data_IF_347111824803
#
_entry.id   IF_347111824803
#
_cell.length_a   1.000
_cell.length_b   1.000
_cell.length_c   1.000
_cell.angle_alpha   90.00
_cell.angle_beta   90.00
_cell.angle_gamma   90.00
#
_symmetry.space_group_name_H-M   'P 1'
#
loop_
_entity.id
_entity.type
_entity.pdbx_description
1 polymer ?
#
# COMPACT_ATOMS: atom_id res chain seq x y z
N UNK A 1 4.97 0.76 2.35
CA UNK A 1 5.30 1.81 3.43
C UNK A 1 4.95 3.32 2.61
N UNK A 2 4.05 3.43 3.69
CA UNK A 2 3.49 4.78 3.60
C UNK A 2 3.44 5.43 4.81
N UNK A 3 2.38 6.95 4.85
CA UNK A 3 2.43 7.54 6.59
C UNK A 3 1.83 6.92 7.05
N UNK A 4 0.27 6.56 6.94
CA UNK A 4 -0.74 6.52 7.90
C UNK A 4 -1.23 4.74 7.53
N UNK A 5 -0.39 4.32 6.97
CA UNK A 5 -0.78 2.38 6.72
C UNK A 5 -1.97 2.23 6.82
N UNK A 6 -2.92 3.17 6.21
CA UNK A 6 -4.30 2.90 6.25
C UNK A 6 -5.28 2.53 4.69
N UNK A 7 -4.45 3.52 3.65
CA UNK A 7 -4.70 3.05 2.01
C UNK A 7 -4.33 2.53 1.40
N UNK A 8 -3.11 3.51 0.92
CA UNK A 8 -1.95 3.11 -0.22
C UNK A 8 -1.36 1.85 -0.08
N UNK A 9 -0.57 1.83 1.08
CA UNK A 9 0.25 0.19 1.47
C UNK A 9 -0.97 -0.71 1.76
N UNK A 10 -1.94 -0.53 2.54
CA UNK A 10 -3.31 -1.84 2.59
C UNK A 10 -3.39 -2.42 1.22
N UNK A 11 -3.75 -1.75 0.42
CA UNK A 11 -4.08 -2.34 -1.22
C UNK A 11 -3.05 -2.54 -1.51
N UNK A 12 -1.67 -2.37 -1.68
CA UNK A 12 -0.24 -2.55 -2.20
C UNK A 12 -0.24 -4.31 -1.66
N UNK A 13 -0.08 -4.21 -0.41
CA UNK A 13 0.03 -5.56 0.22
C UNK A 13 -1.23 -6.62 -0.11
N UNK A 14 -2.42 -5.96 -0.27
CA UNK A 14 -3.86 -6.92 -0.77
C UNK A 14 -3.65 -7.38 -1.92
N UNK A 15 -2.99 -6.55 -2.84
CA UNK A 15 -2.72 -6.85 -4.11
C UNK A 15 -1.49 -7.66 -4.47
N UNK A 16 -0.10 -7.53 -3.78
CA UNK A 16 1.08 -8.22 -4.14
C UNK A 16 0.69 -9.95 -3.48
N UNK A 17 -0.27 -10.10 -2.38
CA UNK A 17 -0.27 -11.67 -1.91
C UNK A 17 -1.21 -12.21 -2.37
N UNK A 18 -2.63 -11.87 -3.42
CA UNK A 18 -3.36 -12.19 -4.34
C UNK A 18 -2.96 -12.40 -5.71
N UNK A 19 -1.89 -11.70 -6.27
CA UNK A 19 -1.69 -11.03 -7.12
C UNK A 19 -0.59 -12.32 -7.61
N UNK A 20 0.74 -11.91 -6.72
CA UNK A 20 2.05 -12.59 -6.56
C UNK A 20 2.42 -14.09 -5.85
N UNK A 21 1.29 -14.44 -4.80
CA UNK A 21 0.98 -14.89 -3.73
C UNK A 21 2.20 -16.12 -3.80
N UNK A 22 2.96 -16.84 -5.03
CA UNK A 22 3.46 -17.77 -5.37
C UNK A 22 5.09 -17.50 -5.36
N UNK A 23 5.00 -16.51 -5.29
CA UNK A 23 6.43 -15.20 -5.21
C UNK A 23 6.77 -14.44 -4.34
N UNK A 24 6.16 -13.90 -4.03
CA UNK A 24 6.27 -12.86 -2.51
C UNK A 24 5.09 -12.75 -1.51
N UNK A 25 5.34 -12.53 -0.73
CA UNK A 25 5.05 -12.21 0.55
C UNK A 25 5.19 -10.56 0.93
N UNK A 26 4.21 -9.81 1.19
CA UNK A 26 3.76 -8.95 1.66
C UNK A 26 3.43 -8.58 2.85
N UNK A 27 4.05 -7.38 3.36
CA UNK A 27 3.64 -6.49 4.75
C UNK A 27 3.59 -5.14 4.38
N UNK A 28 2.57 -4.90 5.04
CA UNK A 28 2.86 -3.05 5.17
C UNK A 28 2.85 -2.35 6.40
N UNK A 29 3.26 -0.93 6.36
CA UNK A 29 3.68 0.08 8.09
C UNK A 29 3.70 0.93 7.07
N UNK A 30 3.28 1.92 7.89
CA UNK A 30 3.62 3.80 8.60
C UNK A 30 4.39 4.29 9.12
N UNK A 31 4.73 5.60 8.67
CA UNK A 31 5.42 6.27 10.13
C UNK A 31 4.89 6.96 11.31
N UNK A 32 3.75 6.65 10.90
CA UNK A 32 2.17 7.49 11.69
C UNK A 32 1.24 6.77 11.46
N UNK A 33 1.15 5.42 11.72
CA UNK A 33 -0.11 4.30 11.59
C UNK A 33 -1.36 5.01 12.20
N UNK A 34 -2.49 4.80 11.64
CA UNK A 34 -3.83 5.61 11.68
C UNK A 34 -4.58 4.82 13.28
N UNK A 35 -4.01 3.31 12.62
CA UNK A 35 -4.99 2.52 13.72
C UNK A 35 -5.82 1.54 13.01
N UNK A 36 -6.03 1.68 11.40
CA UNK A 36 -7.31 0.76 11.26
C UNK A 36 -7.17 1.04 9.68
N UNK A 37 -7.63 0.35 9.13
CA UNK A 37 -7.88 -0.01 7.50
C UNK A 37 -8.81 0.96 7.03
N UNK A 38 -8.55 1.99 5.58
CA UNK A 38 -9.56 3.04 5.65
C UNK A 38 -10.66 2.03 5.27
N UNK A 39 -11.77 2.54 5.71
CA UNK A 39 -13.26 1.69 5.03
C UNK A 39 -13.19 1.47 3.36
N UNK A 40 -13.15 2.56 3.18
CA UNK A 40 -13.24 2.65 1.45
C UNK A 40 -12.44 1.65 0.37
N UNK A 41 -10.84 1.81 1.77
CA UNK A 41 -9.91 1.02 1.22
C UNK A 41 -10.66 -0.18 0.95
N UNK A 42 -11.42 -0.90 1.61
CA UNK A 42 -11.63 -2.23 1.78
C UNK A 42 -13.02 -1.94 1.02
N UNK A 43 -13.73 -1.37 0.71
CA UNK A 43 -14.63 -1.44 0.06
C UNK A 43 -14.35 -1.59 -1.55
N UNK A 44 -12.92 -0.01 -1.93
CA UNK A 44 -12.63 -1.06 -2.88
C UNK A 44 -11.99 -2.16 -3.54
N UNK A 45 -11.37 -2.70 -3.05
CA UNK A 45 -10.22 -4.04 -2.85
C UNK A 45 -11.64 -5.35 -2.72
N UNK A 46 -12.71 -4.98 -2.10
CA UNK A 46 -13.93 -6.07 -2.08
C UNK A 46 -14.23 -6.35 -3.60
N UNK A 47 -14.06 -4.99 -4.53
CA UNK A 47 -14.40 -5.38 -5.86
C UNK A 47 -14.42 -5.91 -6.64
N UNK A 48 -13.02 -6.21 -6.31
CA UNK A 48 -11.86 -7.22 -7.23
C UNK A 48 -11.73 -8.51 -6.51
N UNK A 49 -12.65 -8.47 -5.34
CA UNK A 49 -12.51 -10.12 -4.70
C UNK A 49 -11.45 -10.10 -3.70
N UNK A 50 -10.95 -9.20 -3.24
CA UNK A 50 -9.89 -8.98 -2.56
C UNK A 50 -10.22 -8.25 -0.96
N UNK A 51 -9.62 -9.32 0.11
CA UNK A 51 -10.69 -9.15 1.64
C UNK A 51 -9.26 -8.59 2.48
N UNK A 52 -9.43 -7.16 2.71
CA UNK A 52 -8.54 -6.57 3.86
C UNK A 52 -8.82 -6.23 4.92
N UNK A 53 -10.40 -6.31 4.96
CA UNK A 53 -10.83 -5.75 6.41
C UNK A 53 -9.90 -6.64 7.42
N UNK A 54 -9.22 -7.68 7.59
CA UNK A 54 -8.55 -8.40 8.45
C UNK A 54 -7.39 -7.66 8.78
N UNK A 55 -6.65 -6.47 7.86
CA UNK A 55 -5.37 -5.94 7.93
C UNK A 55 -5.28 -5.03 9.11
N UNK A 56 -3.91 -5.07 9.85
CA UNK A 56 -3.49 -4.68 11.03
C UNK A 56 -2.91 -3.16 10.05
N UNK A 57 -3.37 -1.63 10.64
CA UNK A 57 -2.32 -0.44 10.54
C UNK A 57 -1.19 -0.42 11.44
N UNK A 58 0.46 -0.83 11.15
CA UNK A 58 1.23 -1.02 12.32
C UNK A 58 2.04 -0.03 11.58
N UNK A 59 3.39 -0.13 12.52
CA UNK A 59 4.02 0.76 12.67
C UNK A 59 5.25 0.47 11.67
N UNK A 60 6.12 0.79 11.49
CA UNK A 60 7.65 0.32 10.70
C UNK A 60 8.54 0.01 11.56
N UNK A 61 8.01 0.33 12.76
CA UNK A 61 9.06 0.15 13.65
C UNK A 61 9.23 -1.47 14.36
N UNK A 62 8.03 -2.53 14.19
CA UNK A 62 7.61 -3.03 13.96
C UNK A 62 8.84 -4.45 12.66
N UNK A 63 8.88 -4.06 11.76
CA UNK A 63 9.76 -4.29 10.79
C UNK A 63 11.30 -3.85 10.69
N UNK A 64 11.67 -3.13 11.48
CA UNK A 64 13.33 -2.65 11.91
C UNK A 64 14.30 -3.77 11.37
N UNK A 65 13.97 -5.11 12.14
CA UNK A 65 14.56 -6.25 12.12
C UNK A 65 14.64 -7.19 11.31
N UNK A 66 13.64 -7.09 11.06
CA UNK A 66 12.90 -7.91 9.66
C UNK A 66 14.02 -7.75 8.36
N UNK A 67 14.65 -9.30 7.57
CA UNK A 67 15.02 -8.76 6.28
C UNK A 67 14.34 -8.95 5.17
N UNK A 68 14.24 -7.51 4.58
CA UNK A 68 13.18 -7.61 3.46
C UNK A 68 13.97 -8.20 1.70
N UNK A 69 13.55 -8.33 1.21
CA UNK A 69 14.02 -8.43 -0.45
C UNK A 69 13.99 -6.73 -0.99
N UNK A 70 13.18 -6.44 -0.70
CA UNK A 70 12.40 -5.30 -1.75
C UNK A 70 11.74 -4.39 -0.80
N UNK A 71 11.71 -3.15 -0.57
CA UNK A 71 10.85 -2.28 0.52
C UNK A 71 10.31 -1.24 -0.82
N UNK A 72 9.18 -1.18 -0.79
CA UNK A 72 8.55 -0.14 -1.87
C UNK A 72 7.82 1.31 -0.59
N UNK A 73 7.96 2.18 -1.19
CA UNK A 73 7.61 3.51 -0.39
C UNK A 73 6.41 3.73 -1.46
N UNK A 74 5.42 4.49 -1.20
CA UNK A 74 3.90 4.63 -1.70
C UNK A 74 3.35 6.02 -1.20
N UNK A 75 3.89 6.50 -0.84
CA UNK A 75 3.75 7.68 -0.29
C UNK A 75 3.57 8.82 -1.48
N UNK A 76 2.85 9.94 -1.40
CA UNK A 76 2.96 11.31 -2.65
C UNK A 76 4.36 12.24 -1.67
N UNK A 77 5.76 12.37 -2.64
CA UNK A 77 6.64 12.86 -2.38
C UNK A 77 6.25 14.40 -2.30
N UNK A 78 5.25 14.87 -3.45
CA UNK A 78 4.61 16.01 -3.70
C UNK A 78 4.16 16.76 -2.96
N UNK A 79 3.06 15.94 -1.61
CA UNK A 79 1.84 16.11 -0.80
C UNK A 79 2.79 15.59 0.56
N UNK A 80 3.29 14.94 0.59
CA UNK A 80 4.10 14.77 1.88
C UNK A 80 4.99 14.33 2.52
N UNK A 81 5.61 14.08 3.46
CA UNK A 81 7.04 14.03 3.68
C UNK A 81 7.26 11.90 3.63
N UNK A 82 7.53 11.49 2.59
CA UNK A 82 7.90 10.09 2.18
C UNK A 82 8.70 9.56 3.57
N UNK A 83 9.14 8.75 4.20
CA UNK A 83 9.41 8.01 4.92
C UNK A 83 10.69 7.53 4.42
N UNK A 84 12.09 7.50 5.64
CA UNK A 84 13.46 7.34 5.35
C UNK A 84 13.25 5.35 5.18
N UNK A 85 13.56 4.66 4.85
CA UNK A 85 13.77 3.08 5.29
C UNK A 85 15.09 2.86 5.46
N UNK A 86 15.45 2.59 6.69
CA UNK A 86 16.77 2.07 7.02
C UNK A 86 17.33 0.98 7.57
N UNK A 87 16.21 0.34 7.28
CA UNK A 87 16.73 -1.48 7.53
C UNK A 87 17.39 -2.35 6.25
N UNK A 88 17.08 -3.24 6.07
CA UNK A 88 17.41 -4.40 5.44
C UNK A 88 16.49 -4.24 3.85
N UNK A 89 17.07 -4.39 2.21
CA UNK A 89 16.42 -4.52 1.68
C UNK A 89 16.62 -3.56 0.53
N UNK A 90 16.65 -3.63 -1.02
CA UNK A 90 16.14 -2.58 -1.52
C UNK A 90 15.25 -1.86 -1.68
N UNK A 91 15.35 -0.31 -2.05
CA UNK A 91 14.27 0.24 -1.83
C UNK A 91 13.80 1.09 -3.11
N UNK A 92 12.52 1.05 -3.15
CA UNK A 92 11.66 1.64 -4.57
C UNK A 92 10.87 2.47 -3.90
N UNK A 93 10.67 3.52 -4.80
CA UNK A 93 9.53 4.44 -4.32
C UNK A 93 9.17 4.41 -5.99
N UNK A 94 7.24 3.98 -5.66
CA UNK A 94 6.36 4.00 -6.45
C UNK A 94 4.81 5.10 -6.05
N UNK A 95 5.11 6.53 -5.71
CA UNK A 95 4.27 7.47 -4.70
C UNK A 95 2.88 7.40 -5.72
N UNK A 96 1.44 7.58 -4.85
CA UNK A 96 1.31 7.51 -4.99
C UNK A 96 -0.26 8.27 -4.82
N UNK A 97 -1.36 9.12 -5.12
CA UNK A 97 -1.82 10.47 -4.49
C UNK A 97 -2.67 9.86 -2.79
N UNK A 98 -2.60 10.30 -2.17
CA UNK A 98 -3.49 9.79 -0.72
C UNK A 98 -5.09 9.78 -1.11
N UNK A 99 -5.80 8.84 -1.39
CA UNK A 99 -6.93 8.78 -1.70
C UNK A 99 -8.43 9.22 -0.64
N UNK A 100 -7.49 9.12 0.64
CA UNK A 100 -8.40 9.45 2.26
C UNK A 100 -8.48 10.85 2.18
N UNK A 101 -7.55 11.64 1.05
CA UNK A 101 -7.52 13.07 1.08
C UNK A 101 -8.75 13.75 0.29
N UNK A 102 -9.06 12.88 -0.85
CA UNK A 102 -10.61 12.67 -1.50
C UNK A 102 -11.83 13.73 -1.04
N UNK A 103 -12.52 14.71 -1.55
CA UNK A 103 -13.86 15.15 -1.33
C UNK A 103 -14.63 14.91 -1.85
N UNK A 104 -15.99 15.40 -1.27
CA UNK A 104 -17.07 15.01 -2.12
C UNK A 104 -18.27 13.87 -1.28
N UNK A 105 -18.53 13.36 -2.57
CA UNK A 105 -19.89 12.36 -2.08
C UNK A 105 -18.88 10.97 -1.78
N UNK A 106 -19.63 10.06 -0.91
CA UNK A 106 -19.07 8.68 -1.28
C UNK A 106 -18.37 8.07 -2.23
N UNK A 107 -19.71 8.48 -3.41
CA UNK A 107 -19.15 7.76 -4.50
C UNK A 107 -17.82 8.58 -5.29
N UNK A 108 -17.96 9.74 -4.81
CA UNK A 108 -16.64 10.52 -5.68
C UNK A 108 -15.89 10.27 -5.27
N UNK A 109 -15.65 9.64 -3.81
CA UNK A 109 -14.67 9.21 -2.57
C UNK A 109 -14.09 8.06 -3.13
N UNK A 110 -14.62 6.82 -3.31
CA UNK A 110 -15.05 5.56 -3.90
C UNK A 110 -14.36 5.52 -5.01
N UNK A 111 -14.78 6.44 -6.16
CA UNK A 111 -14.25 6.29 -7.96
C UNK A 111 -12.68 6.57 -7.52
N UNK A 112 -12.36 7.65 -6.17
CA UNK A 112 -10.54 7.96 -6.05
C UNK A 112 -10.34 6.64 -5.83
N UNK A 113 -10.56 6.16 -4.71
CA UNK A 113 -9.79 4.88 -4.35
C UNK A 113 -9.64 3.61 -5.27
N UNK A 114 -10.53 3.46 -6.36
CA UNK A 114 -10.63 2.49 -7.48
C UNK A 114 -9.82 2.78 -8.00
N UNK A 115 -9.45 4.38 -8.51
CA UNK A 115 -8.33 4.39 -9.37
C UNK A 115 -7.32 4.65 -8.95
N UNK A 116 -6.52 4.59 -8.04
CA UNK A 116 -5.31 4.45 -6.72
C UNK A 116 -5.40 2.66 -6.87
N UNK A 117 -6.35 2.23 -6.35
CA UNK A 117 -6.31 1.16 -6.35
C UNK A 117 -5.53 0.45 -7.76
N UNK A 118 -6.12 0.69 -8.84
CA UNK A 118 -5.89 0.47 -9.97
C UNK A 118 -4.36 0.51 -10.69
N UNK A 119 -4.28 1.75 -10.50
CA UNK A 119 -2.49 2.10 -10.21
C UNK A 119 -1.67 1.46 -9.96
N UNK A 120 -1.76 1.25 -8.28
CA UNK A 120 -0.97 0.20 -7.66
C UNK A 120 -0.94 -1.23 -8.01
N UNK A 121 -2.05 -1.64 -8.85
CA UNK A 121 -1.92 -2.96 -9.24
C UNK A 121 -1.15 -3.12 -10.77
N UNK A 122 -1.57 -1.92 -11.14
CA UNK A 122 -0.52 -1.86 -12.63
C UNK A 122 0.42 -1.38 -12.53
N UNK A 123 1.27 -0.53 -11.41
CA UNK A 123 2.74 -0.14 -10.94
C UNK A 123 3.45 -0.58 -10.23
N UNK A 124 3.11 -1.41 -8.77
CA UNK A 124 3.81 -2.08 -7.94
C UNK A 124 3.50 -3.54 -8.69
N UNK A 125 2.55 -4.16 -9.21
CA UNK A 125 2.55 -5.52 -9.37
C UNK A 125 3.21 -5.90 -10.68
N UNK A 126 2.96 -4.96 -11.39
CA UNK A 126 3.37 -5.20 -12.93
C UNK A 126 5.08 -5.22 -13.02
N UNK A 127 5.82 -3.91 -11.70
CA UNK A 127 7.59 -3.66 -11.36
C UNK A 127 7.47 -5.37 -10.92
N UNK A 128 6.89 -5.87 -9.74
CA UNK A 128 7.39 -7.14 -8.97
C UNK A 128 7.09 -7.88 -10.01
N UNK A 129 6.51 -8.40 -10.93
CA UNK A 129 6.18 -9.39 -11.69
C UNK A 129 7.65 -9.15 -12.82
N UNK A 130 7.69 -8.35 -12.92
CA UNK A 130 8.98 -7.93 -14.29
C UNK A 130 10.13 -8.01 -13.22
N UNK A 131 10.08 -8.83 -12.37
CA UNK A 131 11.56 -8.71 -11.65
C UNK A 131 12.45 -10.04 -11.86
N UNK A 132 13.02 -10.58 -12.44
CA UNK A 132 13.91 -11.49 -12.43
C UNK A 132 14.15 -12.89 -10.97
N UNK A 133 13.92 -13.40 -10.96
CA UNK A 133 13.51 -14.50 -10.43
C UNK A 133 14.84 -14.92 -9.12
#
# INVERSE_FOLDING_TARGET
MCTGNSCRSQMAEGLINHDLSARWTAHSAGTEPSGYVHPLAIEAMKEIDIDISQGESKSVDAFRSVPFDMVITVCDDAAESCPVWLGSGKVRHIGFPDPALATGSKEEKLATFREVRDNIRKRVVGYLSALPE
#
